data_IF_908074075102
#
_entry.id   IF_908074075102
#
_cell.length_a   1.000
_cell.length_b   1.000
_cell.length_c   1.000
_cell.angle_alpha   90.00
_cell.angle_beta   90.00
_cell.angle_gamma   90.00
#
_symmetry.space_group_name_H-M   'P 1'
#
loop_
_entity.id
_entity.type
_entity.pdbx_description
1 polymer ?
#
# COMPACT_ATOMS: atom_id res chain seq x y z
N UNK A 1 7.95 -2.82 1.83
CA UNK A 1 7.80 -4.24 1.21
C UNK A 1 6.62 -4.51 2.15
N UNK A 2 5.89 -5.25 1.31
CA UNK A 2 4.43 -5.77 2.40
C UNK A 2 4.75 -6.91 3.09
N UNK A 3 4.54 -6.37 4.60
CA UNK A 3 5.33 -7.54 6.01
C UNK A 3 4.01 -8.87 5.88
N UNK A 4 3.09 -8.33 4.96
CA UNK A 4 1.80 -9.94 5.00
C UNK A 4 2.31 -10.57 3.74
N UNK A 5 3.39 -10.45 3.03
CA UNK A 5 3.58 -11.64 2.00
C UNK A 5 5.36 -12.28 2.43
N UNK A 6 6.18 -10.92 2.59
CA UNK A 6 7.00 -11.56 3.18
C UNK A 6 7.34 -12.43 4.17
N UNK A 7 6.92 -12.08 5.37
CA UNK A 7 6.56 -12.74 6.75
C UNK A 7 5.43 -13.24 7.02
N UNK A 8 4.27 -13.27 6.50
CA UNK A 8 2.98 -13.95 6.80
C UNK A 8 2.38 -13.54 8.08
N UNK A 9 2.85 -11.85 8.10
CA UNK A 9 2.30 -11.36 9.00
C UNK A 9 0.98 -11.40 9.65
N UNK A 10 0.35 -11.95 10.30
CA UNK A 10 -0.93 -12.64 10.71
C UNK A 10 -1.99 -11.23 11.13
N UNK A 11 -1.21 -10.05 11.50
CA UNK A 11 -1.81 -8.79 12.52
C UNK A 11 -1.49 -7.73 11.20
N UNK A 12 -1.28 -8.23 10.20
CA UNK A 12 -1.23 -6.99 8.98
C UNK A 12 -2.39 -6.46 8.40
N UNK A 13 -3.34 -6.83 8.52
CA UNK A 13 -5.03 -6.59 8.14
C UNK A 13 -5.15 -5.42 8.97
N UNK A 14 -5.05 -6.14 10.30
CA UNK A 14 -5.55 -5.01 11.57
C UNK A 14 -4.98 -3.66 11.37
N UNK A 15 -3.41 -3.59 11.48
CA UNK A 15 -2.91 -2.48 11.16
C UNK A 15 -3.03 -1.89 10.18
N UNK A 16 -3.40 -2.51 8.61
CA UNK A 16 -3.82 -1.69 7.42
C UNK A 16 -4.97 -0.94 7.38
N UNK A 17 -6.16 -1.37 8.18
CA UNK A 17 -7.24 -1.30 8.43
C UNK A 17 -7.43 -0.25 9.48
N UNK A 18 -6.73 0.00 10.76
CA UNK A 18 -6.97 0.90 11.85
C UNK A 18 -5.79 1.51 12.01
N UNK A 19 -5.08 1.50 11.49
CA UNK A 19 -3.57 2.03 11.71
C UNK A 19 -3.15 3.27 10.33
N UNK A 20 -3.13 2.58 9.55
CA UNK A 20 -2.61 2.92 8.37
C UNK A 20 -3.83 3.69 7.16
N UNK A 21 -4.35 3.47 7.75
CA UNK A 21 -5.97 3.84 6.48
C UNK A 21 -7.01 4.55 7.66
N UNK A 22 -7.03 4.36 8.57
CA UNK A 22 -8.45 4.91 9.36
C UNK A 22 -8.17 6.59 9.37
N UNK A 23 -8.88 7.23 9.13
CA UNK A 23 -9.08 8.63 8.87
C UNK A 23 -7.88 8.90 7.59
N UNK A 24 -6.99 7.94 7.13
CA UNK A 24 -6.56 8.47 5.75
C UNK A 24 -6.75 7.95 4.36
N UNK A 25 -6.43 7.97 3.39
CA UNK A 25 -6.69 7.46 1.90
C UNK A 25 -6.29 6.41 1.93
N UNK A 26 -7.23 5.33 1.32
CA UNK A 26 -6.58 3.74 1.21
C UNK A 26 -5.79 3.69 -0.34
N UNK A 27 -4.67 2.55 -0.27
CA UNK A 27 -4.15 2.53 -1.32
C UNK A 27 -4.95 2.42 -3.13
N UNK A 28 -6.15 1.97 -2.73
CA UNK A 28 -6.88 2.12 -3.78
C UNK A 28 -7.35 3.60 -4.37
N UNK A 29 -7.30 4.41 -3.24
CA UNK A 29 -7.64 5.76 -4.02
C UNK A 29 -6.61 6.84 -4.65
N UNK A 30 -4.94 6.01 -4.90
CA UNK A 30 -4.27 6.20 -5.58
C UNK A 30 -4.61 6.71 -6.92
N UNK A 31 -4.91 8.04 -7.79
CA UNK A 31 -5.14 8.50 -9.19
C UNK A 31 -4.19 8.31 -9.59
N UNK A 32 -2.59 8.13 -10.01
CA UNK A 32 -1.48 7.10 -10.46
C UNK A 32 -1.16 8.28 -11.43
N UNK A 33 -0.88 9.23 -10.19
CA UNK A 33 -0.24 10.60 -10.99
C UNK A 33 1.22 10.67 -10.97
N UNK A 34 1.80 9.84 -10.62
CA UNK A 34 3.25 9.56 -11.11
C UNK A 34 3.78 10.22 -9.83
N UNK A 35 3.65 11.12 -9.16
CA UNK A 35 4.84 12.24 -8.18
C UNK A 35 5.26 11.70 -7.45
N UNK A 36 4.98 10.95 -6.67
CA UNK A 36 5.61 10.10 -6.00
C UNK A 36 6.83 9.20 -5.88
N UNK A 37 6.52 8.52 -7.32
CA UNK A 37 7.87 7.83 -8.39
C UNK A 37 8.85 9.14 -8.27
N UNK A 38 8.64 9.82 -9.16
CA UNK A 38 9.46 11.21 -9.76
C UNK A 38 10.46 11.47 -8.47
N UNK A 39 9.32 11.47 -7.48
CA UNK A 39 10.38 12.10 -6.36
C UNK A 39 11.22 11.00 -5.26
N UNK A 40 11.01 9.44 -5.84
CA UNK A 40 11.65 9.08 -5.06
C UNK A 40 13.06 8.59 -5.51
N UNK A 41 14.34 8.98 -4.61
CA UNK A 41 15.51 9.17 -5.20
C UNK A 41 16.03 7.32 -5.29
N UNK A 42 14.89 6.46 -4.80
CA UNK A 42 15.24 4.83 -5.06
C UNK A 42 14.71 4.27 -6.15
N UNK A 43 14.19 5.51 -6.85
CA UNK A 43 13.61 4.53 -8.38
C UNK A 43 12.29 3.64 -8.15
N UNK A 44 11.86 3.87 -7.33
CA UNK A 44 10.44 2.55 -6.67
C UNK A 44 9.91 2.77 -7.21
N UNK A 45 8.98 1.88 -7.95
CA UNK A 45 7.15 1.57 -8.86
C UNK A 45 6.07 1.61 -7.80
N UNK A 46 6.51 2.70 -7.29
CA UNK A 46 5.37 3.58 -6.20
C UNK A 46 3.77 2.62 -6.47
N UNK A 47 3.41 3.23 -7.94
CA UNK A 47 2.50 3.12 -8.33
C UNK A 47 2.08 1.34 -8.02
N UNK A 48 2.82 0.13 -8.97
CA UNK A 48 2.44 -0.53 -8.87
C UNK A 48 2.68 -1.41 -7.51
N UNK A 49 3.17 -0.97 -6.64
CA UNK A 49 3.41 -1.31 -5.25
C UNK A 49 1.84 -1.13 -4.64
N UNK A 50 1.00 0.03 -5.37
CA UNK A 50 -0.14 0.74 -4.21
C UNK A 50 -0.84 -0.31 -4.93
N UNK A 51 -1.17 -0.69 -6.15
CA UNK A 51 -2.11 -1.82 -6.60
C UNK A 51 -2.19 -3.08 -5.76
N UNK A 52 -0.85 -3.47 -5.15
CA UNK A 52 -0.47 -4.66 -5.09
C UNK A 52 -0.92 -4.48 -3.68
N UNK A 53 -0.97 -3.40 -3.18
CA UNK A 53 -1.51 -3.18 -1.43
C UNK A 53 -3.11 -3.36 -1.25
N UNK A 54 -3.66 -2.48 -2.15
CA UNK A 54 -5.07 -2.61 -2.53
C UNK A 54 -5.29 -3.86 -2.91
N UNK A 55 -4.62 -4.95 -3.76
CA UNK A 55 -5.09 -6.22 -4.31
C UNK A 55 -5.09 -6.79 -3.06
N UNK A 56 -4.35 -6.83 -2.05
CA UNK A 56 -3.78 -7.82 -0.88
C UNK A 56 -4.78 -7.73 0.63
N UNK A 57 -5.01 -6.58 0.54
CA UNK A 57 -6.06 -6.08 1.71
C UNK A 57 -7.08 -4.86 1.50
N UNK A 58 -7.55 -4.98 0.58
CA UNK A 58 -9.22 -4.14 0.28
C UNK A 58 -9.88 -4.92 -0.89
N UNK A 59 -10.01 -6.24 -0.93
CA UNK A 59 -10.88 -7.41 -1.91
C UNK A 59 -11.83 -8.01 -1.10
N UNK A 60 -12.12 -6.98 -0.45
CA UNK A 60 -13.81 -7.83 0.71
C UNK A 60 -15.01 -7.21 0.03
#
# INVERSE_FOLDING_TARGET
>A
MNTKQHYHDWNADYYYNQVHTKGHGRASDCIKCGKCEKACPQHLPIQELLNDVAREFEQR
#
